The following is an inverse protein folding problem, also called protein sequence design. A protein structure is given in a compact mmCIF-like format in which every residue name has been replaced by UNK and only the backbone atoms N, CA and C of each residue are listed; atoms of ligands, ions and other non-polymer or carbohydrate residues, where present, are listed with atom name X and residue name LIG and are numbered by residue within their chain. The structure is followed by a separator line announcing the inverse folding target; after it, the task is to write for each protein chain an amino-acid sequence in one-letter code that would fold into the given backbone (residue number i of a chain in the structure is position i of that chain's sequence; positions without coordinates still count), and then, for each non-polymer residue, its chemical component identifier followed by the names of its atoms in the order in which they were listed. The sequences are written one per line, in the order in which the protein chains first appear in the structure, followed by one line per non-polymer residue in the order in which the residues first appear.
data_IF_337492033057
#
_entry.id   IF_337492033057
#
_cell.length_a   1.000
_cell.length_b   1.000
_cell.length_c   1.000
_cell.angle_alpha   90.00
_cell.angle_beta   90.00
_cell.angle_gamma   90.00
#
_symmetry.space_group_name_H-M   'P 1'
#
loop_
_entity.id
_entity.type
_entity.pdbx_description
1 polymer ?
#
# COMPACT_ATOMS: atom_id res chain seq x y z
N UNK A 1 1.13 -4.46 -12.32
CA UNK A 1 1.44 -3.20 -11.18
C UNK A 1 2.37 -2.73 -12.45
N UNK A 2 2.51 -0.91 -12.33
CA UNK A 2 3.48 -0.13 -13.15
C UNK A 2 4.26 -0.46 -13.34
N UNK A 3 5.27 -1.34 -13.85
CA UNK A 3 6.51 -2.00 -14.41
C UNK A 3 7.89 -1.20 -13.80
N UNK A 4 7.50 0.43 -13.73
CA UNK A 4 8.86 1.40 -13.23
C UNK A 4 8.75 1.11 -11.38
N UNK A 5 7.34 0.96 -11.10
CA UNK A 5 7.53 0.84 -9.41
C UNK A 5 8.04 -0.50 -8.85
N UNK A 6 7.56 -1.57 -9.56
CA UNK A 6 8.65 -2.90 -8.96
C UNK A 6 10.14 -2.80 -9.23
N UNK A 7 10.42 -2.32 -10.58
CA UNK A 7 11.87 -2.06 -11.23
C UNK A 7 12.69 -1.25 -10.11
N UNK A 8 12.39 -0.17 -9.48
CA UNK A 8 12.52 1.00 -8.63
C UNK A 8 12.51 0.46 -7.18
N UNK A 9 11.53 -0.58 -6.87
CA UNK A 9 11.58 -1.43 -5.35
C UNK A 9 12.80 -2.12 -5.39
N UNK A 10 12.94 -3.33 -6.28
CA UNK A 10 13.75 -4.27 -6.46
C UNK A 10 15.13 -3.81 -6.62
N UNK A 11 15.08 -2.82 -7.34
CA UNK A 11 16.99 -1.93 -6.82
C UNK A 11 17.35 -1.55 -6.07
N UNK A 12 16.28 -1.09 -5.19
CA UNK A 12 16.42 -0.41 -3.59
C UNK A 12 16.30 -1.71 -2.71
N UNK A 13 16.07 -2.59 -2.99
CA UNK A 13 15.81 -4.03 -2.29
C UNK A 13 17.70 -4.29 -2.35
N UNK A 14 18.06 -4.81 -3.32
CA UNK A 14 19.15 -5.09 -3.70
C UNK A 14 20.23 -4.58 -3.30
N UNK A 15 19.89 -3.24 -3.20
CA UNK A 15 21.00 -1.83 -2.55
C UNK A 15 21.01 -2.20 -0.80
N UNK A 16 19.65 -2.56 -0.40
CA UNK A 16 19.65 -2.19 1.35
C UNK A 16 19.96 -3.45 1.67
N UNK A 17 20.00 -4.86 0.28
CA UNK A 17 20.70 -6.22 1.09
C UNK A 17 22.33 -5.92 1.35
N UNK A 18 22.25 -5.49 -0.05
CA UNK A 18 23.95 -5.53 -0.04
C UNK A 18 24.50 -4.33 1.18
N UNK A 19 23.91 -3.08 1.55
CA UNK A 19 24.05 -2.54 2.75
C UNK A 19 24.61 -2.97 3.99
N UNK A 20 23.21 -4.37 4.09
CA UNK A 20 23.26 -4.84 5.17
C UNK A 20 24.03 -6.35 5.47
N UNK A 21 24.45 -7.02 4.48
CA UNK A 21 24.85 -7.87 4.37
C UNK A 21 24.25 -9.39 4.61
N UNK A 22 22.94 -9.29 3.90
CA UNK A 22 21.61 -9.94 3.66
C UNK A 22 21.01 -10.29 2.41
N UNK A 23 20.10 -11.20 2.06
CA UNK A 23 19.27 -11.16 0.65
C UNK A 23 18.29 -9.81 0.74
N UNK A 24 17.67 -10.01 -0.22
CA UNK A 24 16.61 -9.01 -0.62
C UNK A 24 15.35 -9.36 -0.12
N UNK A 25 15.33 -10.79 0.16
CA UNK A 25 13.82 -11.63 0.90
C UNK A 25 13.82 -10.94 2.21
N UNK A 26 14.95 -11.44 2.76
CA UNK A 26 15.15 -11.16 4.53
C UNK A 26 14.31 -9.73 4.72
N UNK A 27 14.99 -8.66 3.82
CA UNK A 27 14.91 -7.34 3.86
C UNK A 27 13.16 -6.60 3.68
N UNK A 28 12.70 -7.82 2.42
CA UNK A 28 11.05 -7.44 2.30
C UNK A 28 10.04 -8.10 2.83
N UNK A 29 9.21 -7.48 3.90
CA UNK A 29 8.62 -7.68 4.62
C UNK A 29 6.84 -7.50 4.01
N UNK A 30 6.01 -8.91 3.96
CA UNK A 30 4.68 -8.77 3.52
C UNK A 30 3.88 -7.80 5.00
N UNK A 31 3.42 -6.69 3.95
CA UNK A 31 2.56 -5.96 5.34
C UNK A 31 1.53 -5.01 4.76
N UNK A 32 0.41 -4.71 5.77
CA UNK A 32 -1.28 -4.80 5.53
C UNK A 32 -1.15 -2.79 5.41
N UNK A 33 -1.73 -2.45 4.69
CA UNK A 33 -2.32 -1.12 4.68
C UNK A 33 -3.71 -0.83 4.44
N UNK A 34 -4.59 -0.47 5.49
CA UNK A 34 -5.71 -0.47 5.30
C UNK A 34 -5.59 1.23 5.37
N UNK A 35 -7.21 1.36 4.06
CA UNK A 35 -7.10 2.80 3.57
C UNK A 35 -8.86 3.27 3.23
N UNK A 36 -8.79 4.28 3.13
CA UNK A 36 -10.41 5.04 2.79
C UNK A 36 -10.33 5.40 1.34
N UNK A 37 -11.68 4.95 0.82
CA UNK A 37 -11.89 5.43 -0.58
C UNK A 37 -13.03 6.34 -0.23
N UNK A 38 -13.34 7.10 -1.93
CA UNK A 38 -14.36 7.81 -1.92
C UNK A 38 -15.14 7.68 -3.52
N UNK A 39 -14.52 6.78 -4.34
CA UNK A 39 -15.15 6.34 -5.51
C UNK A 39 -16.56 6.04 -5.15
N UNK A 40 -17.09 6.39 -5.97
CA UNK A 40 -18.70 5.52 -6.58
C UNK A 40 -18.49 4.19 -6.38
N UNK A 41 -17.68 3.46 -7.24
CA UNK A 41 -17.24 2.06 -7.67
C UNK A 41 -15.81 1.63 -7.14
N UNK A 42 -15.69 1.11 -5.58
CA UNK A 42 -13.82 0.96 -5.69
C UNK A 42 -13.80 -0.54 -6.11
N UNK A 43 -14.36 -1.18 -6.38
CA UNK A 43 -14.03 -2.44 -6.87
C UNK A 43 -13.34 -2.69 -8.04
N UNK A 44 -14.16 -1.93 -9.10
CA UNK A 44 -14.17 -1.65 -10.34
C UNK A 44 -13.09 -0.51 -10.80
N UNK A 45 -12.92 0.31 -10.01
CA UNK A 45 -11.47 1.38 -10.23
C UNK A 45 -9.96 0.56 -9.68
N UNK A 46 -10.03 -0.57 -8.97
CA UNK A 46 -9.35 -1.25 -8.33
C UNK A 46 -9.28 -2.44 -9.42
N UNK A 47 -9.77 -2.98 -10.07
CA UNK A 47 -9.74 -3.83 -11.08
C UNK A 47 -9.17 -3.38 -12.61
N UNK A 48 -9.56 -2.53 -12.70
CA UNK A 48 -9.13 -1.61 -14.31
C UNK A 48 -8.05 -0.83 -14.36
N UNK A 49 -7.93 0.13 -13.00
CA UNK A 49 -7.29 1.38 -12.77
C UNK A 49 -7.37 2.05 -13.67
N UNK A 50 -8.24 1.60 -14.33
CA UNK A 50 -8.80 3.19 -15.70
C UNK A 50 -9.30 4.42 -15.21
N UNK A 51 -10.36 4.29 -14.44
CA UNK A 51 -11.16 5.34 -14.22
C UNK A 51 -10.58 5.75 -12.02
N UNK A 52 -9.61 6.39 -12.04
CA UNK A 52 -9.25 6.55 -10.97
C UNK A 52 -10.00 8.33 -10.02
N UNK A 53 -11.11 8.27 -9.35
CA UNK A 53 -11.77 9.46 -9.16
C UNK A 53 -10.92 10.44 -8.89
N UNK A 54 -11.61 11.79 -9.70
CA UNK A 54 -10.74 13.16 -9.40
C UNK A 54 -10.87 13.37 -8.16
N UNK A 55 -11.41 12.41 -7.37
CA UNK A 55 -11.29 13.24 -5.37
C UNK A 55 -10.35 13.37 -4.70
N UNK A 56 -9.73 14.61 -4.62
CA UNK A 56 -8.53 14.19 -3.78
C UNK A 56 -8.85 14.37 -2.18
N UNK A 57 -9.79 13.55 -1.47
CA UNK A 57 -9.93 13.23 -0.41
C UNK A 57 -9.56 11.21 -0.57
N UNK A 58 -10.29 10.75 -1.69
CA UNK A 58 -10.09 9.22 -1.90
C UNK A 58 -8.33 8.74 -1.87
N UNK A 59 -8.43 8.17 -0.38
CA UNK A 59 -6.95 7.65 -0.03
C UNK A 59 -6.49 6.55 -1.14
N UNK A 60 -7.58 5.97 -1.31
CA UNK A 60 -7.41 4.57 -2.13
C UNK A 60 -6.65 5.16 -3.72
N UNK A 61 -7.10 6.11 -4.60
CA UNK A 61 -6.67 6.82 -5.70
C UNK A 61 -6.07 7.00 -5.47
N UNK A 62 -5.72 8.02 -4.53
CA UNK A 62 -4.41 8.81 -4.52
C UNK A 62 -2.53 7.70 -4.08
N UNK A 63 -3.16 6.48 -3.45
CA UNK A 63 -2.11 5.66 -3.57
C UNK A 63 -2.14 4.86 -4.96
N UNK A 64 -3.11 4.18 -5.51
CA UNK A 64 -3.59 3.87 -7.26
C UNK A 64 -2.22 4.92 -8.03
N UNK A 65 -2.87 6.31 -7.79
CA UNK A 65 -1.79 7.23 -8.91
C UNK A 65 -0.88 7.46 -8.28
N UNK A 66 -0.24 7.51 -7.21
CA UNK A 66 1.18 8.38 -6.80
C UNK A 66 2.15 7.15 -6.08
N UNK A 67 1.56 6.04 -5.52
CA UNK A 67 1.90 4.81 -4.69
C UNK A 67 2.55 5.85 -3.49
N UNK A 68 3.97 5.19 -3.00
CA UNK A 68 4.10 5.99 -1.26
C UNK A 68 4.88 7.29 -1.75
N UNK A 69 4.25 8.16 -2.79
CA UNK A 69 4.97 9.52 -3.07
C UNK A 69 4.51 10.84 -2.13
N UNK A 70 5.36 10.40 -1.09
CA UNK A 70 5.59 12.35 -0.33
C UNK A 70 5.60 13.35 -1.36
N UNK A 71 4.47 13.75 -1.76
CA UNK A 71 4.74 15.20 -2.02
C UNK A 71 3.24 15.45 -2.05
N UNK A 72 2.64 16.32 -0.30
CA UNK A 72 1.80 17.11 -0.62
C UNK A 72 3.12 18.58 -0.49
N UNK A 73 2.93 19.19 -1.38
CA UNK A 73 4.13 20.38 -1.53
C UNK A 73 3.72 22.15 -0.37
N UNK A 74 2.16 21.33 0.37
CA UNK A 74 1.79 22.65 1.29
C UNK A 74 2.05 22.64 2.32
N UNK A 75 3.10 21.44 3.11
CA UNK A 75 3.46 21.62 4.11
C UNK A 75 4.91 21.00 4.60
N UNK A 76 6.02 22.02 4.21
CA UNK A 76 7.60 22.00 4.43
C UNK A 76 7.95 21.20 5.66
N UNK A 77 7.30 20.19 6.67
CA UNK A 77 7.41 19.84 7.50
C UNK A 77 7.19 18.36 8.07
N UNK A 78 6.66 17.84 7.18
CA UNK A 78 5.49 16.81 7.35
C UNK A 78 6.01 15.38 6.42
N UNK A 79 7.17 14.51 6.74
CA UNK A 79 7.25 12.93 6.15
C UNK A 79 6.07 12.48 5.60
N UNK A 80 5.17 12.77 4.48
CA UNK A 80 4.00 12.04 4.54
C UNK A 80 4.30 10.93 4.27
N UNK A 81 4.56 9.47 4.87
CA UNK A 81 4.98 8.03 4.58
C UNK A 81 3.71 7.49 4.82
N UNK A 82 3.25 6.00 4.12
CA UNK A 82 2.39 5.43 4.47
C UNK A 82 2.62 4.40 6.19
N UNK A 83 1.55 4.29 6.46
CA UNK A 83 1.76 3.55 7.63
C UNK A 83 1.40 1.82 7.50
N UNK A 84 2.33 0.99 7.51
CA UNK A 84 1.43 -0.36 7.36
C UNK A 84 1.57 -1.51 8.82
N UNK A 85 1.34 -2.67 9.10
CA UNK A 85 1.56 -3.54 9.74
C UNK A 85 1.50 -4.91 9.18
N UNK A 86 2.33 -5.53 10.32
CA UNK A 86 2.26 -6.72 9.57
C UNK A 86 1.34 -7.62 9.99
N UNK A 87 -0.15 -7.29 10.41
CA UNK A 87 -1.05 -7.52 11.39
C UNK A 87 -1.98 -7.15 10.55
N UNK A 88 -3.18 -7.84 9.45
CA UNK A 88 -4.02 -7.36 8.62
C UNK A 88 -5.53 -6.75 9.49
N UNK A 89 -5.71 -7.02 11.06
CA UNK A 89 -6.74 -6.56 11.63
C UNK A 89 -6.31 -5.54 11.86
N UNK A 90 -5.21 -4.97 12.29
CA UNK A 90 -4.66 -3.86 13.38
C UNK A 90 -4.85 -3.13 11.76
N UNK A 91 -4.20 -3.50 10.36
CA UNK A 91 -4.58 -2.80 9.24
C UNK A 91 -6.66 -1.86 8.78
N UNK A 92 -7.08 -3.26 9.28
CA UNK A 92 -8.08 -2.95 9.11
C UNK A 92 -9.42 -2.12 9.94
N UNK A 93 -8.87 -1.82 11.04
CA UNK A 93 -8.85 -0.43 11.64
C UNK A 93 -9.05 0.80 10.96
N UNK A 94 -8.41 1.00 10.08
CA UNK A 94 -8.50 2.14 9.06
C UNK A 94 -9.17 2.23 8.15
N UNK A 95 -9.67 0.81 7.78
CA UNK A 95 -10.61 0.79 6.60
C UNK A 95 -11.83 1.19 6.80
N UNK A 96 -12.04 0.50 8.34
CA UNK A 96 -13.36 0.66 9.07
C UNK A 96 -13.53 2.14 9.10
N UNK A 97 -12.90 3.25 8.93
CA UNK A 97 -13.07 4.62 9.35
C UNK A 97 -14.37 5.54 8.44
N UNK A 98 -14.11 4.64 7.10
CA UNK A 98 -15.01 4.53 6.15
C UNK A 98 -16.27 4.05 6.21
N UNK A 99 -17.58 4.57 6.86
CA UNK A 99 -18.53 3.35 7.16
C UNK A 99 -19.40 3.61 5.48
N UNK A 100 -18.44 3.06 4.80
CA UNK A 100 -18.68 2.76 3.63
C UNK A 100 -18.21 1.14 2.79
N UNK A 101 -18.76 0.11 2.95
CA UNK A 101 -18.58 -1.13 2.26
C UNK A 101 -18.40 -1.07 0.29
N UNK A 102 -16.84 -1.62 0.19
CA UNK A 102 -16.55 -2.63 0.65
C UNK A 102 -15.34 -2.33 1.30
N UNK A 103 -14.52 -3.11 2.23
CA UNK A 103 -13.50 -2.55 2.97
C UNK A 103 -12.17 -3.07 1.97
N UNK A 104 -11.35 -1.47 2.07
CA UNK A 104 -10.28 -1.91 0.97
C UNK A 104 -8.52 -2.00 1.84
N UNK A 105 -7.86 -3.00 1.43
CA UNK A 105 -6.38 -3.00 2.08
C UNK A 105 -5.88 -3.89 1.46
N UNK A 106 -4.27 -2.48 1.10
CA UNK A 106 -3.34 -3.00 0.00
C UNK A 106 -2.40 -4.00 1.48
N UNK A 107 -2.23 -4.83 0.36
CA UNK A 107 -0.61 -5.55 1.21
C UNK A 107 0.37 -5.29 -0.01
N UNK A 108 1.73 -4.91 1.07
CA UNK A 108 2.83 -4.22 0.66
C UNK A 108 3.85 -5.38 1.01
N UNK A 109 4.82 -5.02 -0.18
CA UNK A 109 6.46 -5.18 0.32
C UNK A 109 6.89 -4.28 0.52
N UNK A 110 7.32 -4.40 1.74
CA UNK A 110 8.30 -3.07 2.50
C UNK A 110 9.38 -3.81 2.97
N UNK A 111 10.51 -2.78 2.36
CA UNK A 111 11.40 -2.78 2.82
C UNK A 111 12.11 -2.35 4.35
N UNK A 112 12.67 -3.06 5.39
CA UNK A 112 13.18 -2.76 6.52
C UNK A 112 13.93 -3.63 6.46
N UNK A 113 15.22 -3.41 7.31
CA UNK A 113 16.30 -4.01 7.64
C UNK A 113 15.92 -6.00 9.24
N UNK A 114 15.15 -4.97 9.83
CA UNK A 114 14.44 -5.48 10.92
C UNK A 114 12.93 -5.38 10.77
N UNK A 115 12.08 -6.80 10.59
CA UNK A 115 10.90 -6.45 11.10
C UNK A 115 10.29 -6.06 11.76
N UNK A 116 9.27 -5.22 11.80
CA UNK A 116 8.45 -4.73 12.82
C UNK A 116 7.00 -4.62 12.82
N UNK A 117 6.54 -4.77 13.86
CA UNK A 117 4.82 -4.57 14.13
C UNK A 117 4.25 -3.82 13.15
N UNK A 118 4.89 -2.27 13.41
CA UNK A 118 3.89 -1.04 12.63
C UNK A 118 5.43 -0.48 12.03
N UNK A 119 5.25 -0.06 10.74
CA UNK A 119 6.59 0.74 9.84
C UNK A 119 5.34 1.78 9.38
N UNK A 120 6.29 2.64 9.53
CA UNK A 120 6.02 3.49 8.44
C UNK A 120 7.34 3.86 7.48
N UNK A 121 6.53 3.77 6.29
CA UNK A 121 7.43 3.47 4.98
C UNK A 121 8.09 5.00 4.33
N UNK A 122 8.71 5.54 4.43
CA UNK A 122 8.88 6.50 3.85
C UNK A 122 9.51 6.59 2.59
N UNK A 123 8.83 7.50 1.59
CA UNK A 123 9.31 7.22 -0.06
C UNK A 123 9.22 5.98 -0.96
N UNK A 124 9.75 5.81 -1.94
CA UNK A 124 10.16 4.83 -2.99
C UNK A 124 10.10 3.23 -2.49
N UNK A 125 10.03 2.83 -1.10
CA UNK A 125 10.56 1.62 -0.02
C UNK A 125 9.31 0.59 -0.37
N UNK A 126 8.83 1.14 -1.32
CA UNK A 126 7.13 -0.03 -1.43
C UNK A 126 6.77 -0.52 -2.18
N UNK A 127 7.01 -1.96 -2.95
CA UNK A 127 6.01 -2.19 -3.75
C UNK A 127 4.52 -2.62 -3.66
N UNK A 128 3.88 -2.36 -3.96
CA UNK A 128 2.07 -2.96 -3.74
C UNK A 128 2.08 -4.46 -4.11
N UNK A 129 1.90 -5.10 -3.75
CA UNK A 129 1.62 -6.31 -3.79
C UNK A 129 -0.13 -6.52 -3.37
N UNK A 130 -0.77 -6.47 -4.47
CA UNK A 130 -2.19 -6.87 -4.34
C UNK A 130 -3.06 -6.19 -3.30
N UNK A 131 -4.46 -6.55 -3.44
CA UNK A 131 -5.84 -5.60 -2.59
C UNK A 131 -6.32 -6.82 -2.25
N UNK A 132 -6.62 -6.55 -0.62
CA UNK A 132 -7.49 -7.93 0.38
C UNK A 132 -8.82 -6.60 -0.10
N UNK A 133 -9.80 -7.25 -0.54
CA UNK A 133 -11.35 -6.86 -0.31
C UNK A 133 -11.60 -8.13 0.87
N UNK A 134 -12.20 -6.91 2.06
CA UNK A 134 -12.79 -7.47 2.98
C UNK A 134 -14.48 -7.38 2.77
N UNK A 135 -15.48 -7.47 1.99
CA UNK A 135 -17.03 -7.82 1.84
C UNK A 135 -17.23 -8.56 3.75
N UNK A 136 -17.97 -7.70 4.03
CA UNK A 136 -18.64 -8.30 5.20
C UNK A 136 -20.09 -9.47 4.89
N UNK A 137 -19.26 -10.65 4.82
CA UNK A 137 -19.76 -12.14 4.54
C UNK A 137 -18.75 -13.16 4.29
N UNK A 138 -17.85 -13.22 4.84
CA UNK A 138 -17.01 -14.27 5.37
C UNK A 138 -16.33 -14.94 4.09
N UNK A 139 -16.22 -14.28 2.98
CA UNK A 139 -15.10 -14.64 1.53
C UNK A 139 -13.85 -13.42 1.54
N UNK A 140 -12.87 -13.93 1.81
CA UNK A 140 -11.78 -12.88 1.76
C UNK A 140 -10.88 -13.47 0.08
N UNK A 141 -11.49 -12.45 -0.51
CA UNK A 141 -11.02 -12.50 -2.18
C UNK A 141 -9.80 -11.98 -2.49
N UNK A 142 -8.67 -12.82 -2.63
CA UNK A 142 -7.57 -12.43 -3.16
C UNK A 142 -7.16 -12.26 -4.42
N UNK A 143 -7.38 -11.27 -5.36
CA UNK A 143 -6.69 -11.04 -6.53
C UNK A 143 -5.79 -11.04 -6.96
N UNK A 144 -4.80 -12.67 -7.37
CA UNK A 144 -3.97 -12.35 -8.20
C UNK A 144 -3.87 -11.93 -9.30
N UNK A 145 -3.05 -11.33 -9.75
CA UNK A 145 -3.27 -10.38 -11.59
C UNK A 145 -1.48 -10.80 -11.55
N UNK A 146 -1.34 -11.74 -11.82
CA UNK A 146 0.40 -11.90 -12.90
C UNK A 146 1.23 -10.56 -13.23
#
# INVERSE_FOLDING_TARGET
MPTNIIKRHQKLAAKMAKKHETDSQTITHLMFHGTTYRCRDPITTLETKVELCENKGCAMCGILRKGNKTRNRWFWWKKSGIWSSNDPAHSLIYSLKCDQRPYIMFALDVLAPLPGYTLKVFNKAVSFLFLIHVSSGHNTEMFDNI
#
